data_IF_843353710432
#
_entry.id   IF_843353710432
#
_cell.length_a   1.000
_cell.length_b   1.000
_cell.length_c   1.000
_cell.angle_alpha   90.00
_cell.angle_beta   90.00
_cell.angle_gamma   90.00
#
_symmetry.space_group_name_H-M   'P 1'
#
loop_
_entity.id
_entity.type
_entity.pdbx_description
1 polymer ?
#
# COMPACT_ATOMS: atom_id res chain seq x y z
N UNK A 1 10.40 -28.02 14.73
CA UNK A 1 8.98 -28.24 14.96
C UNK A 1 8.47 -27.53 16.23
N UNK A 2 8.98 -26.67 17.24
CA UNK A 2 7.95 -26.39 18.78
C UNK A 2 7.80 -24.76 18.08
N UNK A 3 8.79 -24.05 17.33
CA UNK A 3 8.26 -22.17 16.92
C UNK A 3 6.94 -22.67 15.96
N UNK A 4 6.96 -23.03 15.21
CA UNK A 4 5.83 -23.70 14.26
C UNK A 4 4.35 -23.73 14.26
N UNK A 5 4.70 -24.71 15.63
CA UNK A 5 2.77 -24.99 16.74
C UNK A 5 1.97 -24.05 16.64
N UNK A 6 2.01 -22.97 16.75
CA UNK A 6 1.07 -21.79 17.03
C UNK A 6 0.76 -21.71 15.78
N UNK A 7 1.32 -21.29 14.62
CA UNK A 7 0.86 -21.14 13.08
C UNK A 7 0.18 -22.24 12.61
N UNK A 8 0.75 -23.53 12.81
CA UNK A 8 -0.66 -24.26 12.24
C UNK A 8 -1.47 -24.23 12.97
N UNK A 9 -1.33 -24.51 14.66
CA UNK A 9 -2.85 -24.71 14.98
C UNK A 9 -4.12 -23.26 14.72
N UNK A 10 -3.31 -21.85 14.61
CA UNK A 10 -4.25 -20.93 13.95
C UNK A 10 -4.30 -21.09 12.50
N UNK A 11 -3.69 -21.86 11.33
CA UNK A 11 -4.18 -22.17 10.25
C UNK A 11 -5.42 -22.80 10.11
N UNK A 12 -5.02 -24.36 11.17
CA UNK A 12 -5.70 -24.86 10.84
C UNK A 12 -7.36 -24.76 11.32
N UNK A 13 -7.64 -23.80 12.78
CA UNK A 13 -8.59 -23.07 12.76
C UNK A 13 -9.41 -22.00 11.66
N UNK A 14 -8.41 -21.63 11.40
CA UNK A 14 -8.77 -20.48 10.03
C UNK A 14 -9.66 -21.26 9.24
N UNK A 15 -8.68 -22.87 8.63
CA UNK A 15 -9.39 -23.66 7.55
C UNK A 15 -10.46 -24.16 8.00
N UNK A 16 -10.80 -24.62 9.32
CA UNK A 16 -11.95 -24.74 9.62
C UNK A 16 -13.28 -23.93 9.49
N UNK A 17 -12.83 -22.52 10.03
CA UNK A 17 -13.69 -21.32 10.14
C UNK A 17 -14.07 -21.24 8.34
N UNK A 18 -13.29 -21.30 7.84
CA UNK A 18 -13.69 -21.27 6.16
C UNK A 18 -14.89 -22.22 5.84
N UNK A 19 -14.07 -23.61 5.95
CA UNK A 19 -15.33 -24.56 5.88
C UNK A 19 -16.73 -24.71 6.47
N UNK A 20 -16.80 -24.05 7.57
CA UNK A 20 -18.12 -24.08 8.15
C UNK A 20 -18.67 -22.82 7.48
N UNK A 21 -18.09 -21.91 7.26
CA UNK A 21 -18.75 -21.08 6.53
C UNK A 21 -19.06 -20.78 5.15
N UNK A 22 -18.30 -21.44 4.81
CA UNK A 22 -18.30 -21.56 3.33
C UNK A 22 -18.14 -23.16 2.10
N UNK A 23 -18.60 -24.12 3.47
CA UNK A 23 -18.25 -25.51 2.69
C UNK A 23 -17.02 -25.65 1.72
N UNK A 24 -17.09 -26.53 1.01
CA UNK A 24 -15.67 -27.10 0.22
C UNK A 24 -15.03 -25.98 -0.35
N UNK A 25 -15.92 -25.17 -1.57
CA UNK A 25 -15.36 -24.42 -1.89
C UNK A 25 -14.76 -23.14 -1.30
N UNK A 26 -15.08 -22.66 -0.29
CA UNK A 26 -14.98 -21.81 0.99
C UNK A 26 -13.41 -22.43 1.18
N UNK A 27 -13.26 -23.28 1.53
CA UNK A 27 -12.32 -24.14 1.83
C UNK A 27 -11.02 -23.97 1.07
N UNK A 28 -11.70 -24.41 -0.43
CA UNK A 28 -10.46 -24.56 -1.30
C UNK A 28 -9.97 -22.93 -2.22
N UNK A 29 -10.77 -21.81 -1.99
CA UNK A 29 -10.69 -20.67 -2.01
C UNK A 29 -9.69 -19.98 -1.18
N UNK A 30 -10.10 -19.91 0.68
CA UNK A 30 -8.58 -19.95 1.56
C UNK A 30 -7.56 -20.67 1.27
N UNK A 31 -7.56 -21.97 1.06
CA UNK A 31 -6.29 -22.61 1.14
C UNK A 31 -5.61 -21.73 -0.07
N UNK A 32 -6.18 -21.36 -1.24
CA UNK A 32 -5.25 -20.64 -2.54
C UNK A 32 -4.89 -19.67 -2.00
N UNK A 33 -5.35 -18.64 -1.46
CA UNK A 33 -5.44 -17.13 -0.69
C UNK A 33 -4.68 -17.20 0.18
N UNK A 34 -4.38 -18.31 0.38
CA UNK A 34 -3.19 -18.62 2.20
C UNK A 34 -2.24 -18.70 1.45
N UNK A 35 -1.77 -19.67 0.56
CA UNK A 35 -0.32 -19.90 -0.38
C UNK A 35 -0.39 -18.52 -0.64
N UNK A 36 -1.02 -17.68 -1.71
CA UNK A 36 -0.66 -16.70 -2.07
C UNK A 36 -0.01 -15.37 -0.92
N UNK A 37 -0.60 -15.25 0.12
CA UNK A 37 -0.66 -14.67 0.74
C UNK A 37 0.70 -14.96 1.95
N UNK A 38 0.84 -16.31 1.95
CA UNK A 38 2.26 -16.39 2.63
C UNK A 38 3.49 -16.19 1.87
N UNK A 39 2.98 -16.36 0.18
CA UNK A 39 4.29 -16.44 -0.94
C UNK A 39 4.51 -15.00 -0.90
N UNK A 40 3.55 -14.21 -1.16
CA UNK A 40 3.63 -12.30 -1.64
C UNK A 40 4.34 -11.79 -0.03
N UNK A 41 3.80 -12.04 1.21
CA UNK A 41 3.97 -11.49 2.23
C UNK A 41 5.71 -11.90 2.51
N UNK A 42 5.94 -13.30 2.16
CA UNK A 42 7.91 -13.51 2.65
C UNK A 42 8.60 -12.89 1.68
N UNK A 43 7.86 -12.30 0.12
CA UNK A 43 8.74 -11.57 -0.09
C UNK A 43 8.94 -9.75 0.47
N UNK A 44 7.92 -9.34 0.85
CA UNK A 44 7.93 -8.15 1.22
C UNK A 44 8.65 -8.04 2.86
N UNK A 45 8.51 -9.35 3.68
CA UNK A 45 9.32 -9.81 4.77
C UNK A 45 10.82 -9.71 4.62
N UNK A 46 11.04 -10.20 3.73
CA UNK A 46 12.74 -10.38 3.61
C UNK A 46 13.18 -9.02 3.40
N UNK A 47 12.77 -8.23 2.21
CA UNK A 47 13.36 -6.83 2.20
C UNK A 47 12.85 -6.00 3.70
N UNK A 48 11.97 -6.09 4.30
CA UNK A 48 11.72 -5.27 5.64
C UNK A 48 12.67 -5.75 6.54
N UNK A 49 12.96 -7.11 6.73
CA UNK A 49 13.73 -7.74 7.36
C UNK A 49 15.37 -6.95 7.57
N UNK A 50 16.15 -6.38 6.75
CA UNK A 50 17.03 -5.89 5.92
C UNK A 50 17.16 -4.35 6.39
N UNK A 51 15.51 -3.64 6.48
CA UNK A 51 15.31 -2.60 7.06
C UNK A 51 15.44 -2.49 8.57
N UNK A 52 15.15 -3.74 9.06
CA UNK A 52 14.75 -3.99 10.15
C UNK A 52 15.94 -3.97 11.22
N UNK A 53 17.28 -4.32 10.07
CA UNK A 53 18.58 -4.74 11.55
C UNK A 53 19.45 -3.74 11.12
N UNK A 54 18.70 -2.31 10.56
CA UNK A 54 19.31 -0.75 10.74
C UNK A 54 18.55 0.00 11.97
N UNK A 55 17.54 -0.76 12.69
CA UNK A 55 16.71 -0.65 13.68
C UNK A 55 17.30 -0.36 15.11
N UNK A 56 17.08 0.21 16.06
CA UNK A 56 17.78 -0.03 17.36
C UNK A 56 16.64 -0.83 17.78
N UNK A 57 16.99 -1.65 18.80
CA UNK A 57 16.28 -3.13 19.91
C UNK A 57 14.26 -2.56 20.06
N UNK A 58 14.67 -1.37 20.60
CA UNK A 58 13.17 -0.50 20.94
C UNK A 58 12.27 -0.44 19.48
N UNK A 59 12.52 -0.15 18.69
CA UNK A 59 11.77 0.08 16.83
C UNK A 59 11.51 -1.24 16.71
N UNK A 60 12.94 -2.14 16.73
CA UNK A 60 12.16 -3.33 16.46
C UNK A 60 11.22 -4.19 16.79
N UNK A 61 11.35 -3.97 18.26
CA UNK A 61 10.05 -4.34 18.96
C UNK A 61 8.97 -3.96 18.58
N UNK A 62 9.09 -2.25 18.23
CA UNK A 62 7.41 -2.02 18.35
C UNK A 62 6.85 -2.03 16.62
N UNK A 63 8.08 -2.12 15.82
CA UNK A 63 7.32 -2.81 14.39
C UNK A 63 7.29 -3.81 14.11
N UNK A 64 7.76 -4.75 15.11
CA UNK A 64 7.30 -6.31 14.79
C UNK A 64 5.97 -6.68 15.64
N UNK A 65 5.58 -5.75 16.62
CA UNK A 65 4.06 -5.94 17.27
C UNK A 65 2.97 -5.10 16.68
N UNK A 66 3.55 -3.91 16.69
CA UNK A 66 2.11 -2.72 15.94
C UNK A 66 2.03 -2.70 14.30
N UNK A 67 3.60 -2.96 13.85
CA UNK A 67 3.94 -2.19 12.73
C UNK A 67 2.55 -3.55 11.87
N UNK A 68 3.96 -5.12 12.07
CA UNK A 68 3.06 -6.07 11.93
C UNK A 68 1.63 -6.18 11.86
N UNK A 69 1.02 -5.74 13.00
CA UNK A 69 -0.77 -5.54 13.37
C UNK A 69 -1.19 -4.65 12.05
N UNK A 70 -0.31 -3.72 12.18
CA UNK A 70 -1.17 -2.90 11.30
C UNK A 70 -1.41 -3.33 9.49
N UNK A 71 0.14 -3.14 9.23
CA UNK A 71 0.23 -3.81 7.70
C UNK A 71 -0.68 -5.08 7.14
N UNK A 72 -1.04 -6.28 8.22
CA UNK A 72 -1.53 -6.94 8.23
C UNK A 72 -3.44 -6.87 8.26
N UNK A 73 -3.69 -6.19 9.41
CA UNK A 73 -4.87 -5.86 9.65
C UNK A 73 -5.40 -4.62 8.93
N UNK A 74 -4.58 -3.39 10.26
CA UNK A 74 -4.78 -2.17 8.73
C UNK A 74 -5.14 -2.18 7.61
N UNK A 75 -4.44 -2.70 6.48
CA UNK A 75 -4.00 -2.55 5.00
C UNK A 75 -5.17 -3.88 4.36
N UNK A 76 -5.31 -4.67 5.24
CA UNK A 76 -6.11 -5.90 4.54
C UNK A 76 -7.77 -5.70 5.09
N UNK A 77 -7.87 -5.20 6.36
CA UNK A 77 -9.21 -5.52 6.77
C UNK A 77 -9.90 -4.14 6.90
N UNK A 78 -8.89 -2.87 7.05
CA UNK A 78 -9.61 -2.12 8.01
C UNK A 78 -9.92 -0.79 6.45
N UNK A 79 -8.99 -1.19 5.92
CA UNK A 79 -8.83 -0.08 4.65
C UNK A 79 -9.54 -0.42 3.50
N UNK A 80 -9.27 -1.74 2.86
CA UNK A 80 -10.85 -1.86 1.75
C UNK A 80 -12.24 -1.62 2.54
N UNK A 81 -12.29 -1.45 3.92
CA UNK A 81 -13.86 -1.44 4.57
C UNK A 81 -13.66 0.48 4.92
N UNK A 82 -12.75 0.82 4.76
CA UNK A 82 -12.86 2.58 5.16
C UNK A 82 -12.86 3.09 3.36
N UNK A 83 -11.79 2.58 2.75
CA UNK A 83 -12.55 2.44 1.16
C UNK A 83 -14.20 2.56 0.93
N UNK A 84 -14.44 1.46 0.80
CA UNK A 84 -15.87 0.78 0.56
C UNK A 84 -17.32 2.24 0.88
N UNK A 85 -17.10 2.42 2.94
CA UNK A 85 -17.16 3.17 3.34
C UNK A 85 -17.64 4.48 2.94
N UNK A 86 -15.99 5.27 2.80
CA UNK A 86 -16.00 7.18 2.31
C UNK A 86 -16.29 6.73 0.67
N UNK A 87 -16.26 5.19 -0.19
CA UNK A 87 -17.18 5.20 -1.52
C UNK A 87 -18.18 5.78 -2.11
N UNK A 88 -18.98 4.87 -0.92
CA UNK A 88 -20.58 5.04 -0.66
C UNK A 88 -21.00 5.56 -0.08
N UNK A 89 -20.21 6.46 1.04
CA UNK A 89 -21.21 7.34 2.27
C UNK A 89 -21.62 6.55 2.84
N UNK A 90 -21.15 5.11 2.96
CA UNK A 90 -22.19 4.49 4.08
C UNK A 90 -20.87 4.76 5.65
N UNK A 91 -21.45 3.91 6.66
CA UNK A 91 -20.65 3.83 7.77
C UNK A 91 -19.81 2.95 8.06
N UNK A 92 -18.43 2.57 8.08
CA UNK A 92 -17.85 1.11 8.00
C UNK A 92 -18.51 0.27 9.25
N UNK A 93 -19.36 0.19 9.69
CA UNK A 93 -20.07 -0.55 10.28
C UNK A 93 -20.91 -1.63 9.75
N UNK A 94 -21.97 -0.67 8.79
CA UNK A 94 -22.63 -0.94 7.81
C UNK A 94 -22.22 -1.93 6.81
N UNK A 95 -20.50 -1.27 6.09
CA UNK A 95 -20.54 -1.77 5.24
C UNK A 95 -19.15 -3.30 5.18
N UNK A 96 -18.78 -3.77 6.66
CA UNK A 96 -18.69 -4.58 7.27
C UNK A 96 -20.11 -5.70 7.17
N UNK A 97 -21.18 -5.05 7.69
CA UNK A 97 -22.48 -5.98 7.57
C UNK A 97 -22.90 -7.03 5.72
N UNK A 98 -22.45 -5.49 4.68
CA UNK A 98 -22.98 -5.89 3.97
C UNK A 98 -21.87 -6.92 3.26
N UNK A 99 -20.58 -6.41 3.67
CA UNK A 99 -19.17 -7.43 3.31
C UNK A 99 -20.15 -9.51 3.81
N UNK A 100 -20.62 -9.22 4.81
CA UNK A 100 -20.78 -10.39 5.78
C UNK A 100 -22.28 -11.24 5.23
N UNK A 101 -22.89 -10.43 4.54
CA UNK A 101 -24.06 -10.47 3.78
C UNK A 101 -24.07 -11.53 2.47
N UNK A 102 -23.11 -12.04 2.42
CA UNK A 102 -22.79 -12.52 1.15
C UNK A 102 -23.43 -12.09 -0.20
N UNK A 103 -23.77 -10.83 -0.55
CA UNK A 103 -24.83 -10.75 -1.42
C UNK A 103 -23.84 -10.65 -2.72
N UNK A 104 -25.30 -10.76 -3.79
CA UNK A 104 -24.04 -11.03 -5.32
C UNK A 104 -23.43 -9.84 -6.01
N UNK A 105 -22.49 -9.64 -6.38
CA UNK A 105 -21.49 -8.79 -6.80
C UNK A 105 -22.20 -7.97 -7.70
N UNK A 106 -23.15 -8.78 -8.21
CA UNK A 106 -24.10 -7.86 -9.66
C UNK A 106 -25.18 -6.96 -9.10
N UNK A 107 -25.73 -7.62 -7.99
CA UNK A 107 -27.30 -6.89 -7.29
C UNK A 107 -26.49 -5.54 -6.78
N UNK A 108 -27.31 -4.53 -7.06
CA UNK A 108 -27.68 -2.74 -6.39
C UNK A 108 -27.34 -3.24 -4.92
N UNK A 109 -26.27 -2.36 -3.85
CA UNK A 109 -26.37 -2.18 -2.66
C UNK A 109 -25.83 -3.49 -2.15
N UNK A 110 -24.69 -4.61 -2.79
CA UNK A 110 -24.09 -5.09 -2.78
C UNK A 110 -22.66 -4.98 -2.20
N UNK A 111 -21.79 -5.20 -1.26
CA UNK A 111 -20.10 -4.90 -0.71
C UNK A 111 -19.36 -4.45 -2.33
N UNK A 112 -19.56 -6.09 -2.97
CA UNK A 112 -19.11 -5.98 -4.52
C UNK A 112 -19.37 -4.93 -5.54
N UNK A 113 -20.73 -4.82 -5.66
CA UNK A 113 -21.44 -3.60 -6.62
C UNK A 113 -20.69 -2.37 -6.36
N UNK A 114 -20.92 -2.22 -5.15
CA UNK A 114 -19.87 -0.52 -4.81
C UNK A 114 -18.92 -0.69 -4.69
N UNK A 115 -17.84 -1.77 -4.61
CA UNK A 115 -16.35 -1.75 -4.65
C UNK A 115 -16.05 -1.43 -6.02
N UNK A 116 -16.66 -1.93 -7.31
CA UNK A 116 -16.82 -1.91 -8.32
C UNK A 116 -17.00 -0.53 -8.86
N UNK A 117 -18.02 0.15 -8.60
CA UNK A 117 -18.22 1.51 -8.87
C UNK A 117 -17.29 2.24 -8.07
N UNK A 118 -16.70 2.15 -6.97
CA UNK A 118 -15.25 3.07 -6.07
C UNK A 118 -14.04 2.55 -7.10
N UNK A 119 -14.08 1.15 -7.87
CA UNK A 119 -13.02 1.20 -8.28
C UNK A 119 -12.14 2.32 -9.33
N UNK A 120 -12.76 2.92 -10.32
CA UNK A 120 -11.58 3.39 -11.21
C UNK A 120 -11.05 4.82 -9.95
N UNK A 121 -12.08 5.57 -9.07
CA UNK A 121 -11.06 6.62 -7.85
C UNK A 121 -10.03 5.76 -7.17
N UNK A 122 -10.35 4.21 -6.83
CA UNK A 122 -8.80 3.73 -6.23
C UNK A 122 -8.29 3.74 -7.08
N UNK A 123 -8.16 3.05 -8.34
CA UNK A 123 -6.89 2.75 -9.00
C UNK A 123 -6.13 4.54 -9.80
N UNK A 124 -7.16 5.33 -9.58
CA UNK A 124 -6.77 6.48 -10.41
C UNK A 124 -6.05 6.99 -9.00
N UNK A 125 -6.01 6.79 -7.89
CA UNK A 125 -5.23 7.59 -6.44
C UNK A 125 -3.87 6.66 -6.59
N UNK A 126 -4.19 5.55 -6.52
CA UNK A 126 -3.47 4.77 -5.98
C UNK A 126 -2.47 4.48 -7.50
N UNK A 127 -2.74 4.22 -8.51
CA UNK A 127 -2.13 4.43 -9.59
C UNK A 127 -1.22 5.83 -10.11
N UNK A 128 -1.70 6.39 -9.74
CA UNK A 128 -1.00 8.48 -9.81
C UNK A 128 -0.15 8.43 -8.38
N UNK A 129 -0.42 7.58 -7.27
CA UNK A 129 0.66 7.87 -6.40
C UNK A 129 1.96 6.47 -6.66
N UNK A 130 1.71 5.73 -7.32
CA UNK A 130 2.81 4.54 -7.71
C UNK A 130 3.53 4.81 -8.35
N UNK A 131 2.60 5.78 -9.77
CA UNK A 131 3.15 6.46 -11.12
C UNK A 131 4.42 7.31 -10.64
N UNK A 132 4.44 8.60 -9.76
CA UNK A 132 4.75 8.92 -9.38
C UNK A 132 6.23 8.69 -8.54
N UNK A 133 6.17 6.93 -7.77
CA UNK A 133 7.05 6.64 -6.78
C UNK A 133 7.81 6.00 -8.32
N UNK A 134 7.53 5.00 -9.11
CA UNK A 134 8.20 4.48 -10.28
C UNK A 134 8.83 5.70 -11.34
N UNK A 135 8.19 6.94 -11.49
CA UNK A 135 8.89 7.95 -12.51
C UNK A 135 10.22 8.20 -11.01
N UNK A 136 10.03 8.61 -10.35
CA UNK A 136 11.06 9.30 -9.43
C UNK A 136 12.05 7.83 -9.52
N UNK A 137 11.74 7.09 -9.25
CA UNK A 137 12.77 5.52 -9.05
C UNK A 137 13.88 5.99 -10.70
N UNK A 138 12.52 5.74 -11.86
CA UNK A 138 14.05 5.90 -12.82
C UNK A 138 14.54 7.05 -13.28
N UNK A 139 14.27 8.31 -13.17
CA UNK A 139 14.63 9.57 -13.18
C UNK A 139 15.68 9.79 -12.13
N UNK A 140 16.38 8.85 -11.02
CA UNK A 140 17.64 9.04 -10.02
C UNK A 140 18.44 8.07 -11.22
N UNK A 141 19.88 8.66 -10.97
CA UNK A 141 20.76 7.76 -11.42
C UNK A 141 21.61 6.81 -11.12
N UNK A 142 21.14 5.95 -11.56
CA UNK A 142 21.78 4.25 -10.65
C UNK A 142 22.82 3.62 -11.54
N UNK A 143 23.75 3.14 -10.91
CA UNK A 143 24.66 2.58 -11.09
C UNK A 143 24.53 0.99 -12.18
N UNK A 144 23.53 0.40 -11.95
CA UNK A 144 22.75 -0.30 -12.88
C UNK A 144 21.21 -0.10 -13.60
N UNK A 145 21.09 0.08 -14.79
CA UNK A 145 20.13 0.66 -15.37
C UNK A 145 19.98 -1.19 -16.40
N UNK A 146 18.94 -1.37 -16.43
CA UNK A 146 18.28 -2.65 -16.56
C UNK A 146 17.65 -2.46 -18.30
N UNK A 147 17.19 -1.35 -18.53
CA UNK A 147 16.88 -1.05 -19.55
C UNK A 147 17.78 0.05 -20.26
N UNK A 148 18.44 -0.20 -20.78
CA UNK A 148 19.73 0.61 -21.37
C UNK A 148 19.17 1.87 -22.25
N UNK A 149 18.08 2.13 -23.29
CA UNK A 149 18.24 2.76 -24.19
C UNK A 149 16.50 3.89 -23.32
N UNK A 150 15.59 3.24 -22.36
CA UNK A 150 14.54 4.20 -22.41
C UNK A 150 15.41 4.31 -20.89
N UNK A 151 15.61 4.00 -19.83
CA UNK A 151 16.31 4.63 -18.63
C UNK A 151 17.16 6.02 -19.08
N UNK A 152 18.03 5.78 -20.13
CA UNK A 152 19.15 6.84 -20.47
C UNK A 152 18.05 8.23 -20.80
N UNK A 153 17.05 7.65 -21.61
CA UNK A 153 16.27 9.30 -21.85
C UNK A 153 15.10 9.80 -20.77
N UNK A 154 14.68 8.83 -20.14
CA UNK A 154 13.93 9.49 -18.70
C UNK A 154 15.20 10.20 -17.64
N UNK A 155 16.43 9.05 -16.94
CA UNK A 155 17.30 9.67 -16.63
C UNK A 155 17.67 11.51 -17.13
N UNK A 156 17.49 11.37 -18.30
CA UNK A 156 17.87 13.12 -18.96
C UNK A 156 16.97 13.91 -18.86
N UNK A 157 15.42 13.69 -18.66
CA UNK A 157 14.25 13.60 -18.45
C UNK A 157 13.75 14.31 -16.38
N UNK A 158 14.75 13.42 -16.17
CA UNK A 158 15.14 13.58 -14.43
C UNK A 158 15.68 14.94 -14.24
N UNK A 159 16.55 15.71 -15.19
CA UNK A 159 16.95 16.36 -14.75
C UNK A 159 16.01 17.89 -13.74
N UNK A 160 14.95 17.98 -14.58
CA UNK A 160 14.00 18.83 -14.23
C UNK A 160 13.14 18.78 -12.76
N UNK A 161 13.09 19.18 -11.78
CA UNK A 161 12.93 18.92 -9.90
C UNK A 161 11.46 18.64 -10.41
N UNK A 162 10.42 19.10 -11.51
CA UNK A 162 9.14 18.54 -11.13
C UNK A 162 8.66 17.76 -12.81
N UNK A 163 9.56 16.81 -13.15
CA UNK A 163 9.10 15.98 -14.30
C UNK A 163 8.56 15.01 -13.90
N UNK A 164 8.49 14.54 -12.88
CA UNK A 164 7.48 13.55 -12.46
C UNK A 164 6.23 14.29 -12.03
N UNK A 165 6.21 14.79 -11.34
CA UNK A 165 4.34 15.64 -11.49
C UNK A 165 3.88 15.99 -12.62
N UNK A 166 4.70 16.56 -13.61
CA UNK A 166 4.04 17.00 -14.61
C UNK A 166 3.27 15.75 -15.42
N UNK A 167 4.48 14.77 -15.51
CA UNK A 167 3.88 13.71 -16.48
C UNK A 167 2.85 13.00 -16.07
N UNK A 168 2.84 12.76 -15.12
CA UNK A 168 1.87 12.36 -13.88
C UNK A 168 0.52 13.36 -14.09
N UNK A 169 0.29 14.51 -13.99
CA UNK A 169 -0.43 14.93 -14.39
C UNK A 169 -1.09 14.86 -15.86
N UNK A 170 -0.17 14.85 -16.98
CA UNK A 170 -0.60 15.15 -18.73
C UNK A 170 -1.15 13.50 -18.61
N UNK A 171 -0.70 12.47 -18.07
CA UNK A 171 -1.09 11.28 -18.23
C UNK A 171 -2.65 11.22 -17.00
N UNK A 172 -2.95 11.35 -15.99
CA UNK A 172 -3.97 11.51 -15.61
C UNK A 172 -5.05 12.35 -16.09
N UNK A 173 -4.83 13.24 -16.82
CA UNK A 173 -5.79 14.47 -17.66
C UNK A 173 -5.77 13.73 -19.01
N UNK A 174 -5.06 12.80 -19.75
CA UNK A 174 -5.12 11.95 -20.61
C UNK A 174 -6.61 10.72 -20.50
N UNK A 175 -6.01 10.28 -19.33
CA UNK A 175 -6.88 9.19 -18.66
C UNK A 175 -8.01 9.52 -18.21
N UNK A 176 -8.32 10.76 -17.85
CA UNK A 176 -9.55 11.21 -17.10
C UNK A 176 -10.85 11.48 -18.35
N UNK A 177 -10.14 11.63 -19.16
CA UNK A 177 -10.98 12.57 -20.86
C UNK A 177 -11.26 11.49 -21.32
N UNK A 178 -10.52 10.12 -21.67
CA UNK A 178 -10.02 9.29 -22.51
C UNK A 178 -10.80 7.82 -22.13
N UNK A 179 -11.00 7.77 -20.65
CA UNK A 179 -10.92 6.36 -20.04
C UNK A 179 -12.03 6.60 -19.27
N UNK A 180 -12.03 7.52 -18.12
CA UNK A 180 -12.73 7.83 -16.97
C UNK A 180 -14.41 7.72 -17.07
N UNK A 181 -15.36 6.97 -16.51
CA UNK A 181 -17.05 7.31 -16.79
C UNK A 181 -17.26 8.50 -15.94
N UNK A 182 -16.32 8.60 -14.86
CA UNK A 182 -16.77 9.94 -14.04
C UNK A 182 -15.20 10.79 -14.00
N UNK A 183 -15.13 11.36 -15.33
CA UNK A 183 -13.95 12.37 -14.93
C UNK A 183 -13.44 13.09 -13.61
N UNK A 184 -14.55 13.81 -12.97
CA UNK A 184 -14.31 14.79 -11.82
C UNK A 184 -13.76 13.90 -10.54
N UNK A 185 -14.34 12.78 -9.92
CA UNK A 185 -14.01 11.57 -9.62
C UNK A 185 -12.54 11.15 -9.64
N UNK A 186 -12.28 10.74 -10.70
CA UNK A 186 -10.63 10.18 -11.13
C UNK A 186 -10.06 11.27 -11.25
N UNK A 187 -10.23 12.46 -11.39
CA UNK A 187 -9.41 13.51 -11.77
C UNK A 187 -8.83 13.73 -10.25
N UNK A 188 -10.08 13.91 -9.65
CA UNK A 188 -9.88 14.33 -7.85
C UNK A 188 -8.98 13.40 -6.83
N UNK A 189 -9.46 11.76 -7.13
CA UNK A 189 -8.74 10.92 -6.69
C UNK A 189 -7.51 10.98 -7.03
N UNK A 190 -6.65 10.91 -8.29
CA UNK A 190 -5.75 10.81 -8.80
C UNK A 190 -4.84 12.24 -8.51
N UNK A 191 -5.30 13.81 -8.07
CA UNK A 191 -4.49 14.01 -7.60
C UNK A 191 -4.32 14.35 -6.20
N UNK A 192 -4.91 13.75 -5.62
CA UNK A 192 -5.07 13.33 -3.66
C UNK A 192 -3.59 12.24 -3.90
N UNK A 193 -3.83 11.58 -4.56
CA UNK A 193 -2.50 10.32 -5.16
C UNK A 193 -1.28 10.72 -5.09
N UNK A 194 -0.89 11.90 -6.22
CA UNK A 194 0.21 12.89 -6.24
C UNK A 194 0.47 14.17 -5.04
N UNK A 195 -0.83 14.62 -4.41
CA UNK A 195 -0.41 15.24 -3.25
C UNK A 195 0.05 14.38 -1.93
N UNK A 196 -0.11 13.40 -2.24
CA UNK A 196 -0.09 12.09 -0.41
C UNK A 196 1.44 11.92 -1.02
N UNK A 197 2.22 11.58 -2.29
CA UNK A 197 3.20 11.54 -2.56
C UNK A 197 4.29 12.38 -2.59
N UNK A 198 3.88 13.53 -2.96
CA UNK A 198 4.44 14.89 -2.46
C UNK A 198 4.84 14.75 -0.65
N UNK A 199 3.87 14.75 0.03
CA UNK A 199 3.97 15.29 1.37
C UNK A 199 5.03 13.95 1.98
N UNK A 200 4.66 12.93 1.64
CA UNK A 200 5.36 11.41 2.08
C UNK A 200 6.68 11.83 1.79
N UNK A 201 7.11 12.29 0.59
CA UNK A 201 8.76 12.20 -0.16
C UNK A 201 9.03 13.48 0.31
N UNK A 202 8.41 14.77 0.37
CA UNK A 202 8.97 15.75 1.10
C UNK A 202 9.18 15.96 2.82
N UNK A 203 8.81 14.63 3.35
CA UNK A 203 8.46 14.73 4.70
C UNK A 203 9.56 13.55 5.01
N UNK A 204 9.71 12.78 3.75
CA UNK A 204 11.58 12.14 3.89
C UNK A 204 12.38 12.71 3.67
N UNK A 205 12.41 14.16 2.87
CA UNK A 205 13.63 14.98 2.38
C UNK A 205 14.21 15.74 4.12
N UNK A 206 12.70 16.38 4.31
CA UNK A 206 12.44 17.47 5.45
C UNK A 206 13.43 16.35 6.62
N UNK A 207 13.10 15.09 6.99
CA UNK A 207 13.88 14.47 8.15
C UNK A 207 15.38 14.15 7.65
N UNK A 208 15.66 13.57 6.35
CA UNK A 208 16.99 13.09 5.96
C UNK A 208 17.82 14.61 5.91
N UNK A 209 17.58 15.88 5.16
CA UNK A 209 18.07 17.24 6.08
C UNK A 209 18.67 17.56 7.43
N UNK A 210 17.59 17.40 8.36
CA UNK A 210 17.27 17.21 9.50
C UNK A 210 18.60 15.77 10.53
N UNK A 211 19.44 15.48 9.91
CA UNK A 211 19.95 14.41 10.05
C UNK A 211 21.63 14.76 10.23
N UNK A 212 21.74 15.90 9.02
CA UNK A 212 23.45 16.39 8.24
C UNK A 212 23.35 17.58 9.58
N UNK A 213 22.48 18.48 10.06
CA UNK A 213 22.58 20.01 10.68
C UNK A 213 22.50 19.31 12.05
N UNK A 214 22.76 18.18 12.58
CA UNK A 214 22.31 18.00 14.17
C UNK A 214 23.11 16.28 14.33
N UNK A 215 24.70 16.61 14.61
CA UNK A 215 25.30 15.69 14.92
C UNK A 215 25.48 15.70 16.50
N UNK A 216 24.80 16.08 17.27
CA UNK A 216 24.80 16.13 18.78
C UNK A 216 23.60 15.83 19.81
N UNK A 217 22.43 14.84 18.97
CA UNK A 217 21.49 14.00 19.53
C UNK A 217 21.56 12.71 19.80
N UNK A 218 22.52 11.87 19.92
CA UNK A 218 22.03 10.65 19.27
C UNK A 218 20.52 9.58 19.46
N UNK A 219 20.33 9.86 20.85
CA UNK A 219 18.78 9.57 20.88
C UNK A 219 17.46 9.93 20.13
N UNK A 220 17.57 11.13 20.18
CA UNK A 220 16.67 11.69 19.40
C UNK A 220 16.53 11.65 18.03
N UNK A 221 17.75 11.84 17.60
CA UNK A 221 18.29 11.28 15.65
C UNK A 221 17.60 9.62 15.28
N UNK A 222 18.06 8.61 16.76
CA UNK A 222 17.55 7.68 16.43
C UNK A 222 15.50 7.42 16.75
N UNK A 223 14.83 7.79 17.64
CA UNK A 223 13.78 8.48 17.40
C UNK A 223 12.87 9.07 16.24
N UNK A 224 13.24 9.90 15.95
CA UNK A 224 13.05 10.25 14.54
C UNK A 224 13.29 9.64 13.27
N UNK A 225 15.06 8.82 12.97
CA UNK A 225 15.10 7.72 11.98
C UNK A 225 14.43 6.55 12.08
N UNK A 226 13.83 6.34 13.26
CA UNK A 226 13.04 5.03 13.82
C UNK A 226 11.69 5.56 13.39
N UNK A 227 11.09 6.38 13.67
CA UNK A 227 9.86 6.73 12.97
C UNK A 227 9.68 6.90 11.63
N UNK A 228 10.56 7.52 10.97
CA UNK A 228 10.83 7.37 9.37
C UNK A 228 10.59 6.18 8.47
N UNK A 229 11.61 5.28 9.51
CA UNK A 229 11.67 3.53 8.21
C UNK A 229 10.27 2.67 9.05
N UNK A 230 9.73 3.41 10.46
CA UNK A 230 8.18 2.85 10.29
C UNK A 230 7.05 2.80 9.68
N UNK A 231 7.28 4.41 9.43
CA UNK A 231 6.53 4.97 8.41
C UNK A 231 6.67 4.90 6.76
N UNK A 232 7.72 4.34 6.72
CA UNK A 232 8.09 4.04 5.09
C UNK A 232 7.79 2.61 5.48
N UNK A 233 7.53 1.79 6.20
CA UNK A 233 7.36 0.46 5.91
C UNK A 233 5.90 -0.07 6.42
N UNK A 234 4.94 0.75 6.60
CA UNK A 234 3.90 1.01 6.86
C UNK A 234 2.87 1.60 5.67
#
# INVERSE_FOLDING_TARGET
MKIFRGSFIVSLIALIIAFVYAGWNGLFITLILAVLEISLSMDNAIVNARILERMSSAWQKAFLTLGVLIAVLGMRLIFPLLIVGVSAQIDPISALKLALEKGNPNTVGTYGYILHHAHPQIAAFGGMFLLMLALGFFFDERAHTWLKIPEKILQRIGNFPAANAIISIILLLITSEFIAKDTHAVLFAGILGILTFMLVDGFGETMSHSKAANTTSSVVATGKAGLALFLYLE
#
